data_IF_655296190104
#
_entry.id   IF_655296190104
#
_cell.length_a   1.000
_cell.length_b   1.000
_cell.length_c   1.000
_cell.angle_alpha   90.00
_cell.angle_beta   90.00
_cell.angle_gamma   90.00
#
_symmetry.space_group_name_H-M   'P 1'
#
loop_
_entity.id
_entity.type
_entity.pdbx_description
1 polymer ?
#
# COMPACT_ATOMS: atom_id res chain seq x y z
N UNK A 1 -19.82 -5.67 16.89
CA UNK A 1 -19.45 -6.01 15.64
C UNK A 1 -20.10 -7.72 15.79
N UNK A 2 -20.54 -8.83 14.98
CA UNK A 2 -20.57 -10.09 15.71
C UNK A 2 -19.00 -10.27 15.00
N UNK A 3 -18.99 -11.84 15.92
CA UNK A 3 -17.72 -12.27 15.53
C UNK A 3 -17.39 -12.41 14.46
N UNK A 4 -16.28 -13.03 13.78
CA UNK A 4 -16.90 -13.74 12.39
C UNK A 4 -16.77 -15.05 12.38
N UNK A 5 -17.28 -16.14 11.55
CA UNK A 5 -17.44 -17.37 12.03
C UNK A 5 -15.89 -18.36 11.21
N UNK A 6 -15.52 -19.32 12.18
CA UNK A 6 -14.16 -19.99 11.94
C UNK A 6 -14.26 -19.41 10.59
N UNK A 7 -15.27 -20.54 9.78
CA UNK A 7 -14.62 -20.66 8.14
C UNK A 7 -14.51 -19.62 7.61
N UNK A 8 -15.17 -18.64 7.70
CA UNK A 8 -14.74 -17.17 7.24
C UNK A 8 -13.59 -16.47 7.46
N UNK A 9 -12.93 -16.71 8.61
CA UNK A 9 -11.87 -16.33 8.90
C UNK A 9 -10.49 -17.33 8.21
N UNK A 10 -10.87 -18.36 7.95
CA UNK A 10 -9.78 -19.34 7.25
C UNK A 10 -9.44 -18.99 6.17
N UNK A 11 -10.95 -18.51 5.37
CA UNK A 11 -11.34 -18.88 4.28
C UNK A 11 -9.83 -17.07 3.72
N UNK A 12 -10.42 -15.94 4.36
CA UNK A 12 -9.56 -15.01 4.48
C UNK A 12 -8.01 -15.44 4.51
N UNK A 13 -7.40 -16.13 5.52
CA UNK A 13 -6.28 -16.36 5.70
C UNK A 13 -5.63 -16.98 4.62
N UNK A 14 -6.46 -17.93 4.16
CA UNK A 14 -5.95 -18.97 2.87
C UNK A 14 -5.52 -18.07 1.47
N UNK A 15 -6.64 -16.94 1.40
CA UNK A 15 -6.72 -16.07 0.27
C UNK A 15 -5.05 -15.10 1.19
N UNK A 16 -5.29 -14.38 1.95
CA UNK A 16 -4.10 -13.55 2.41
C UNK A 16 -2.35 -14.70 1.99
N UNK A 17 -2.44 -15.75 2.43
CA UNK A 17 -0.99 -16.48 2.16
C UNK A 17 -1.08 -16.55 0.89
N UNK A 18 -2.25 -16.88 -0.05
CA UNK A 18 -1.98 -16.63 -1.58
C UNK A 18 -1.57 -15.91 -1.84
N UNK A 19 -2.09 -14.81 -1.41
CA UNK A 19 -1.89 -13.53 -2.06
C UNK A 19 0.16 -13.12 -1.47
N UNK A 20 0.34 -13.78 -0.38
CA UNK A 20 1.57 -13.49 -0.35
C UNK A 20 2.65 -14.33 -1.15
N UNK A 21 2.42 -14.99 -1.00
CA UNK A 21 3.01 -16.04 -2.17
C UNK A 21 3.27 -15.59 -3.59
N UNK A 22 1.88 -15.29 -4.08
CA UNK A 22 2.04 -14.43 -5.38
C UNK A 22 2.82 -13.18 -5.50
N UNK A 23 2.72 -12.50 -4.51
CA UNK A 23 3.24 -10.95 -4.35
C UNK A 23 5.08 -11.43 -4.29
N UNK A 24 5.81 -11.95 -3.47
CA UNK A 24 7.00 -12.25 -3.31
C UNK A 24 7.63 -13.47 -4.84
N UNK A 25 6.52 -14.05 -5.44
CA UNK A 25 6.89 -14.33 -7.14
C UNK A 25 7.07 -13.21 -7.80
N UNK A 26 6.76 -11.82 -7.49
CA UNK A 26 6.84 -10.57 -8.38
C UNK A 26 7.68 -9.80 -8.35
N UNK A 27 8.22 -10.60 -6.84
CA UNK A 27 9.18 -9.44 -6.21
C UNK A 27 8.96 -8.43 -5.08
N UNK A 28 7.62 -8.62 -4.90
CA UNK A 28 7.31 -7.64 -3.32
C UNK A 28 7.53 -7.97 -2.44
N UNK A 29 7.35 -7.93 -1.24
CA UNK A 29 7.56 -8.54 0.27
C UNK A 29 6.91 -8.08 1.25
N UNK A 30 6.47 -9.29 1.76
CA UNK A 30 4.64 -9.65 2.29
C UNK A 30 5.86 -9.38 3.91
N UNK A 31 5.08 -8.64 4.78
CA UNK A 31 5.51 -8.18 6.44
C UNK A 31 4.80 -8.81 7.63
N UNK A 32 3.69 -9.73 6.74
CA UNK A 32 2.53 -10.44 7.68
C UNK A 32 1.32 -9.80 7.24
N UNK A 33 0.65 -10.63 8.58
CA UNK A 33 -0.64 -10.61 8.77
C UNK A 33 -0.78 -9.73 10.44
N UNK A 34 -1.10 -8.56 10.76
CA UNK A 34 -0.97 -7.88 11.83
C UNK A 34 -2.30 -6.95 12.56
N UNK A 35 -2.18 -7.33 13.74
CA UNK A 35 -3.35 -6.40 14.04
C UNK A 35 -3.01 -5.14 14.00
N UNK A 36 -3.79 -4.28 14.13
CA UNK A 36 -4.02 -2.38 14.70
C UNK A 36 -2.23 -1.86 14.96
N UNK A 37 -2.54 -2.82 16.23
CA UNK A 37 -1.21 -1.91 17.14
C UNK A 37 -0.04 -2.57 16.95
N UNK A 38 0.00 -3.83 15.91
CA UNK A 38 1.80 -3.67 15.44
C UNK A 38 1.78 -3.31 14.76
N UNK A 39 0.69 -2.61 13.45
CA UNK A 39 0.91 -2.14 12.24
C UNK A 39 2.14 -1.18 12.14
N UNK A 40 1.63 -0.20 13.51
CA UNK A 40 2.52 1.48 13.66
C UNK A 40 3.69 0.79 13.99
N UNK A 41 3.98 -0.30 15.39
CA UNK A 41 5.70 -0.37 15.08
C UNK A 41 6.32 -1.14 14.05
N UNK A 42 5.86 -1.97 13.14
CA UNK A 42 6.36 -2.73 11.72
C UNK A 42 6.43 -1.76 11.03
N UNK A 43 5.94 -0.29 10.55
CA UNK A 43 6.14 0.50 10.21
C UNK A 43 7.50 1.07 10.40
N UNK A 44 7.82 1.90 11.59
CA UNK A 44 8.53 2.60 12.49
C UNK A 44 10.09 1.52 12.15
N UNK A 45 10.28 0.40 12.29
CA UNK A 45 10.78 -0.75 11.99
C UNK A 45 11.60 -0.94 10.54
N UNK A 46 10.73 -1.09 9.62
CA UNK A 46 11.01 -0.97 8.50
C UNK A 46 11.61 0.14 7.94
N UNK A 47 11.11 1.50 8.35
CA UNK A 47 12.03 2.71 7.83
C UNK A 47 13.03 2.93 8.22
N UNK A 48 13.27 2.39 9.73
CA UNK A 48 14.49 2.39 10.09
C UNK A 48 15.85 1.23 8.89
N UNK A 49 15.20 -0.38 9.09
CA UNK A 49 15.29 -0.91 8.47
C UNK A 49 16.30 -0.34 6.79
N UNK A 50 15.34 0.68 6.15
CA UNK A 50 15.49 0.94 5.01
C UNK A 50 16.28 2.34 4.87
N UNK A 51 17.00 2.53 6.20
CA UNK A 51 17.90 3.55 6.18
C UNK A 51 16.95 5.02 5.90
N UNK A 52 15.56 5.18 5.76
CA UNK A 52 15.19 6.32 5.62
C UNK A 52 14.96 7.35 6.69
N UNK A 53 15.05 8.76 6.31
CA UNK A 53 15.27 9.82 6.62
C UNK A 53 13.79 10.70 6.54
N UNK A 54 12.93 10.29 5.35
CA UNK A 54 11.71 11.00 5.11
C UNK A 54 10.61 10.35 4.53
N UNK A 55 9.29 10.23 5.33
CA UNK A 55 8.39 9.47 4.93
C UNK A 55 7.67 10.34 4.58
N UNK A 56 6.79 9.83 3.12
CA UNK A 56 5.52 10.18 2.83
C UNK A 56 4.32 9.58 3.46
N UNK A 57 3.43 9.89 3.57
CA UNK A 57 2.12 9.02 4.45
C UNK A 57 0.96 9.95 3.52
N UNK A 58 -0.16 9.38 3.31
CA UNK A 58 -1.18 9.18 2.91
C UNK A 58 -2.56 9.74 3.84
N UNK A 59 -3.66 9.99 2.61
CA UNK A 59 -4.65 9.45 4.34
C UNK A 59 -5.35 8.64 3.92
N UNK A 60 -5.25 7.57 5.23
CA UNK A 60 -5.63 6.39 5.36
C UNK A 60 -7.63 6.05 5.50
N UNK A 61 -7.96 5.25 5.02
CA UNK A 61 -9.19 4.78 5.41
C UNK A 61 -9.31 3.26 6.16
N UNK A 62 -8.22 2.54 5.80
CA UNK A 62 -7.37 1.27 6.78
C UNK A 62 -7.10 1.26 7.69
N UNK A 63 -6.11 2.32 7.91
CA UNK A 63 -4.65 2.43 8.80
C UNK A 63 -5.10 3.78 9.61
N UNK A 64 -4.68 4.20 10.97
CA UNK A 64 -4.50 5.41 11.38
C UNK A 64 -3.21 6.28 11.12
N UNK A 65 -3.66 6.60 10.21
CA UNK A 65 -2.20 7.43 9.31
C UNK A 65 -1.76 8.56 10.46
N UNK A 66 -2.25 9.13 11.03
CA UNK A 66 -1.99 10.24 12.10
C UNK A 66 -0.89 9.42 13.28
N UNK A 67 -1.68 8.28 13.74
CA UNK A 67 -0.75 7.35 15.02
C UNK A 67 0.36 7.03 13.93
N UNK A 68 0.17 7.00 12.67
CA UNK A 68 1.10 6.16 12.30
C UNK A 68 2.59 7.60 12.15
N UNK A 69 2.18 8.51 11.91
CA UNK A 69 3.01 9.95 11.43
C UNK A 69 3.50 10.57 13.08
N UNK A 70 2.66 10.59 13.77
CA UNK A 70 2.89 10.56 15.40
C UNK A 70 4.23 9.78 15.93
N UNK A 71 3.71 7.99 15.18
CA UNK A 71 5.41 7.73 16.28
C UNK A 71 6.30 7.55 15.41
N UNK A 72 6.41 7.80 13.91
CA UNK A 72 7.52 8.07 13.37
C UNK A 72 8.23 9.47 13.69
N UNK A 73 7.41 10.57 13.85
CA UNK A 73 8.06 11.59 14.18
C UNK A 73 9.07 11.43 15.54
N UNK A 74 7.94 10.59 16.19
CA UNK A 74 8.84 10.78 17.59
C UNK A 74 10.36 9.29 17.27
N UNK A 75 9.89 8.78 16.23
CA UNK A 75 11.61 8.11 16.16
C UNK A 75 12.31 8.88 15.30
N UNK A 76 12.29 10.29 15.00
CA UNK A 76 12.83 11.21 14.17
C UNK A 76 13.34 11.19 12.73
N UNK A 77 11.96 10.66 12.33
CA UNK A 77 11.41 10.39 10.61
C UNK A 77 10.91 12.31 10.51
N UNK A 78 11.39 12.34 9.05
CA UNK A 78 10.23 13.79 8.72
C UNK A 78 9.50 13.39 7.83
N UNK A 79 8.40 13.53 8.42
CA UNK A 79 7.09 13.22 7.89
C UNK A 79 6.38 14.84 6.12
N UNK A 80 6.45 13.89 5.43
CA UNK A 80 5.72 14.57 4.49
C UNK A 80 3.73 14.03 3.97
N UNK A 81 3.00 14.79 4.67
CA UNK A 81 2.01 14.33 4.84
C UNK A 81 1.26 14.66 3.12
N UNK A 82 -0.01 13.75 2.52
CA UNK A 82 -0.53 14.05 1.33
C UNK A 82 -1.69 14.82 1.53
N UNK A 83 -1.78 15.70 1.49
CA UNK A 83 -3.36 16.30 1.83
C UNK A 83 -3.71 17.20 0.39
N UNK A 84 -5.29 18.02 0.57
CA UNK A 84 -5.97 17.48 -0.48
C UNK A 84 -5.08 19.50 -0.70
N UNK A 85 -4.69 19.40 -1.86
CA UNK A 85 -4.10 20.81 -1.91
C UNK A 85 -4.70 21.42 -3.73
N UNK A 86 -4.17 22.98 -3.48
CA UNK A 86 -5.15 23.08 -4.86
C UNK A 86 -4.08 23.04 -6.10
N UNK A 87 -4.67 23.29 -7.85
CA UNK A 87 -4.44 22.58 -8.39
C UNK A 87 -3.07 23.10 -8.80
N UNK A 88 -2.43 24.45 -8.35
CA UNK A 88 -1.32 25.38 -8.26
C UNK A 88 -0.19 24.84 -7.96
N UNK A 89 -0.89 23.64 -6.59
CA UNK A 89 0.03 23.50 -5.42
C UNK A 89 0.60 22.09 -5.78
N UNK A 90 -0.14 21.39 -7.12
CA UNK A 90 0.13 19.71 -7.10
C UNK A 90 1.41 19.69 -7.20
N UNK A 91 2.26 20.38 -8.37
CA UNK A 91 3.18 20.47 -8.67
C UNK A 91 4.43 20.08 -7.26
N UNK A 92 4.44 21.01 -6.38
CA UNK A 92 5.27 20.86 -5.41
C UNK A 92 4.90 19.79 -4.80
N UNK A 93 3.60 19.70 -4.16
CA UNK A 93 3.12 18.12 -3.54
C UNK A 93 4.22 16.94 -4.18
N UNK A 94 3.73 16.89 -5.37
CA UNK A 94 4.38 15.76 -6.42
C UNK A 94 5.88 15.80 -5.90
N UNK A 95 6.49 17.03 -6.42
CA UNK A 95 7.86 16.93 -5.66
C UNK A 95 8.21 16.56 -4.89
N UNK A 96 7.70 16.96 -3.60
CA UNK A 96 7.72 16.49 -1.78
C UNK A 96 8.04 15.14 -1.70
N UNK A 97 6.44 14.13 -1.91
CA UNK A 97 6.06 12.97 -2.51
C UNK A 97 7.83 12.01 -3.39
N UNK A 98 7.96 12.59 -4.54
CA UNK A 98 9.22 12.60 -5.06
C UNK A 98 10.48 11.71 -4.86
N UNK A 99 10.76 12.70 -3.39
CA UNK A 99 11.92 12.86 -2.62
C UNK A 99 11.94 12.54 -1.45
N UNK A 100 10.86 11.58 -1.29
CA UNK A 100 10.81 10.88 0.64
C UNK A 100 11.17 9.57 -0.15
N UNK A 101 11.91 9.02 1.14
CA UNK A 101 12.58 7.84 1.14
C UNK A 101 11.68 6.62 0.72
N UNK A 102 10.15 6.66 1.35
CA UNK A 102 9.66 5.60 1.16
C UNK A 102 7.81 6.41 1.11
N UNK A 103 7.05 6.06 0.58
CA UNK A 103 5.62 6.26 0.30
C UNK A 103 4.40 5.00 0.96
N UNK A 104 3.91 5.60 2.08
CA UNK A 104 2.98 4.97 2.73
C UNK A 104 1.85 5.16 2.48
N UNK A 105 0.88 4.18 1.70
CA UNK A 105 -0.57 4.08 1.34
C UNK A 105 -1.48 3.00 1.78
N UNK A 106 -2.60 2.72 1.55
CA UNK A 106 -3.58 1.72 1.80
C UNK A 106 -3.51 1.51 0.42
N UNK A 107 -4.42 0.62 0.03
CA UNK A 107 -4.60 -0.53 -0.85
C UNK A 107 -6.37 -0.22 -0.91
N UNK A 108 -7.09 -0.29 -1.69
CA UNK A 108 -8.66 -0.98 -1.47
C UNK A 108 -8.94 -2.00 -1.69
N UNK A 109 -7.71 -2.81 -2.52
CA UNK A 109 -8.08 -4.58 -2.89
C UNK A 109 -6.36 -5.29 -2.91
N UNK A 110 -6.33 -6.54 -2.45
CA UNK A 110 -5.38 -7.06 -2.54
C UNK A 110 -5.95 -8.58 -3.31
N UNK A 111 -5.10 -8.89 -4.44
CA UNK A 111 -5.84 -9.75 -5.74
C UNK A 111 -4.45 -10.88 -5.51
N UNK A 112 -5.07 -11.73 -4.64
CA UNK A 112 -4.39 -12.92 -3.99
C UNK A 112 -4.12 -14.21 -5.55
N UNK A 113 -4.58 -14.71 -6.41
CA UNK A 113 -4.21 -15.26 -7.63
C UNK A 113 -2.70 -14.60 -8.38
N UNK A 114 -2.84 -13.52 -7.91
CA UNK A 114 -1.39 -12.51 -8.96
C UNK A 114 -0.54 -12.10 -7.91
N UNK A 115 -0.69 -11.36 -6.72
CA UNK A 115 0.01 -10.87 -6.06
C UNK A 115 -0.26 -9.11 -6.25
N UNK A 116 -1.48 -8.89 -6.95
CA UNK A 116 -1.35 -7.35 -7.13
C UNK A 116 -1.98 -6.48 -5.99
N UNK A 117 -1.37 -5.31 -5.92
CA UNK A 117 -2.77 -4.08 -5.65
C UNK A 117 -3.31 -3.50 -6.39
N UNK A 118 -4.33 -3.54 -5.46
CA UNK A 118 -5.49 -2.55 -6.75
C UNK A 118 -5.85 -1.34 -5.64
N UNK A 119 -5.66 0.19 -6.01
CA UNK A 119 -5.63 1.22 -5.43
C UNK A 119 -6.27 2.18 -6.38
N UNK A 120 -7.58 2.71 -5.53
CA UNK A 120 -8.25 3.39 -6.20
C UNK A 120 -8.19 5.09 -5.42
N UNK A 121 -7.97 6.00 -6.72
CA UNK A 121 -7.17 6.83 -6.48
C UNK A 121 -8.77 8.07 -6.90
N UNK A 122 -8.53 9.36 -6.45
CA UNK A 122 -9.27 10.21 -6.33
C UNK A 122 -8.49 11.48 -5.79
N UNK A 123 -9.55 12.78 -6.18
CA UNK A 123 -9.08 14.51 -5.46
C UNK A 123 -8.27 14.04 -4.15
N UNK A 124 -8.51 13.34 -3.12
CA UNK A 124 -8.21 13.17 -1.80
C UNK A 124 -7.23 12.24 -1.90
N UNK A 125 -7.18 11.27 -3.01
CA UNK A 125 -6.02 9.92 -2.33
C UNK A 125 -5.37 9.99 -3.61
N UNK A 126 -4.23 10.51 -4.12
CA UNK A 126 -3.32 10.26 -5.18
C UNK A 126 -2.89 9.60 -5.08
N UNK A 127 -2.44 8.76 -6.55
CA UNK A 127 -1.22 7.30 -7.02
C UNK A 127 0.21 8.00 -6.58
N UNK A 128 0.17 9.19 -6.44
CA UNK A 128 1.90 9.32 -6.32
C UNK A 128 2.69 8.54 -5.26
N UNK A 129 1.79 8.57 -4.07
CA UNK A 129 2.65 8.14 -2.92
C UNK A 129 3.05 6.37 -3.19
N UNK A 130 2.40 5.83 -4.41
CA UNK A 130 2.53 4.17 -4.82
C UNK A 130 3.21 4.18 -5.73
N UNK A 131 3.61 5.08 -6.05
CA UNK A 131 4.69 5.43 -7.63
C UNK A 131 5.71 6.48 -7.74
N UNK A 132 6.12 6.68 -6.97
CA UNK A 132 7.17 8.16 -7.30
C UNK A 132 8.24 7.95 -6.07
N UNK A 133 7.80 7.50 -4.66
CA UNK A 133 9.19 7.37 -3.49
C UNK A 133 10.18 5.77 -4.08
N UNK A 134 11.45 5.73 -3.87
CA UNK A 134 11.74 4.29 -3.92
C UNK A 134 11.75 3.56 -3.31
N UNK A 135 10.85 3.97 -2.30
CA UNK A 135 10.58 2.29 -1.49
C UNK A 135 9.03 2.85 -1.30
N UNK A 136 8.21 1.33 -1.16
CA UNK A 136 6.53 1.82 -1.33
C UNK A 136 5.91 0.76 -0.14
N UNK A 137 5.37 1.45 0.64
CA UNK A 137 4.88 0.32 1.89
C UNK A 137 3.27 0.51 1.64
N UNK A 138 2.40 -0.70 1.23
CA UNK A 138 0.75 -0.97 1.33
C UNK A 138 0.35 -1.42 1.93
N UNK A 139 -1.00 -0.98 2.62
CA UNK A 139 -1.66 -1.05 3.61
C UNK A 139 -2.69 -1.79 3.44
N UNK A 140 -3.41 -3.17 3.62
CA UNK A 140 -4.76 -3.75 3.01
C UNK A 140 -5.44 -4.14 3.99
N UNK A 141 -6.88 -4.28 3.91
CA UNK A 141 -7.41 -5.08 5.30
C UNK A 141 -7.39 -6.52 4.64
N UNK A 142 -7.86 -7.20 5.82
CA UNK A 142 -7.94 -8.66 4.98
C UNK A 142 -8.60 -9.12 4.34
N UNK A 143 -10.31 -8.55 4.73
CA UNK A 143 -11.53 -8.87 3.89
C UNK A 143 -11.59 -7.82 2.81
N UNK A 144 -10.43 -7.66 2.45
CA UNK A 144 -10.24 -6.43 1.04
C UNK A 144 -9.35 -7.57 0.34
N UNK A 145 -9.17 -8.88 0.64
CA UNK A 145 -7.78 -9.54 0.03
C UNK A 145 -8.93 -10.59 -0.95
N UNK A 146 -9.08 -10.16 -2.19
CA UNK A 146 -10.02 -11.03 -3.25
C UNK A 146 -9.13 -12.20 -3.61
N UNK A 147 -9.93 -12.97 -3.97
CA UNK A 147 -9.61 -14.01 -4.80
C UNK A 147 -9.13 -13.82 -6.22
N UNK A 148 -9.85 -12.74 -7.18
CA UNK A 148 -9.18 -12.58 -8.32
C UNK A 148 -9.73 -11.31 -9.14
N UNK A 149 -9.36 -10.86 -9.95
CA UNK A 149 -9.57 -9.13 -10.50
C UNK A 149 -10.79 -9.31 -10.89
N UNK A 150 -11.76 -10.23 -11.20
CA UNK A 150 -13.43 -10.66 -11.39
C UNK A 150 -13.97 -9.79 -10.10
N UNK A 151 -13.38 -10.28 -9.37
CA UNK A 151 -13.92 -9.99 -7.76
C UNK A 151 -14.03 -8.73 -7.25
N UNK A 152 -12.47 -8.05 -7.61
CA UNK A 152 -12.27 -6.76 -7.31
C UNK A 152 -13.58 -6.15 -8.18
N UNK A 153 -13.85 -6.10 -9.37
CA UNK A 153 -14.61 -5.75 -10.16
C UNK A 153 -15.79 -5.28 -9.87
N UNK A 154 -16.45 -6.85 -9.34
CA UNK A 154 -17.58 -6.90 -9.22
C UNK A 154 -17.74 -6.10 -7.75
N UNK A 155 -16.87 -5.81 -6.90
CA UNK A 155 -16.94 -4.89 -5.62
C UNK A 155 -16.86 -3.45 -6.35
N UNK A 156 -16.48 -2.95 -6.99
CA UNK A 156 -16.05 -1.30 -7.69
C UNK A 156 -17.51 -1.50 -8.63
N UNK A 157 -18.40 -1.93 -8.25
CA UNK A 157 -19.75 -1.72 -9.06
C UNK A 157 -20.44 -0.45 -9.37
N UNK A 158 -20.85 0.30 -10.43
CA UNK A 158 -20.83 1.54 -10.56
C UNK A 158 -21.53 2.92 -10.33
N UNK A 159 -22.50 2.02 -9.12
CA UNK A 159 -23.26 2.78 -8.31
C UNK A 159 -22.67 3.31 -6.88
N UNK A 160 -21.19 3.04 -6.67
CA UNK A 160 -20.71 3.72 -5.44
C UNK A 160 -19.15 4.00 -5.28
N UNK A 161 -18.48 4.38 -6.11
CA UNK A 161 -17.05 4.67 -6.55
C UNK A 161 -17.29 5.85 -7.44
N UNK A 162 -16.99 7.03 -7.10
CA UNK A 162 -16.58 7.79 -7.95
C UNK A 162 -15.05 8.08 -8.08
N UNK A 163 -14.58 6.69 -8.50
CA UNK A 163 -13.37 6.50 -8.92
C UNK A 163 -12.68 7.14 -10.34
N UNK A 164 -11.99 7.94 -9.96
CA UNK A 164 -11.29 8.68 -11.06
C UNK A 164 -9.94 7.94 -12.09
N UNK A 165 -9.44 6.63 -11.12
CA UNK A 165 -8.17 5.90 -11.73
C UNK A 165 -8.23 4.58 -10.01
N UNK A 166 -8.56 3.44 -11.06
CA UNK A 166 -7.80 2.34 -10.67
C UNK A 166 -6.44 1.98 -10.80
N UNK A 167 -5.58 2.00 -10.02
CA UNK A 167 -4.26 1.69 -10.36
C UNK A 167 -3.96 0.08 -9.86
N UNK A 168 -3.42 -0.99 -10.54
CA UNK A 168 -2.87 -1.90 -10.14
C UNK A 168 -1.85 -2.39 -10.04
N UNK A 169 -0.72 -2.66 -8.80
CA UNK A 169 0.62 -2.40 -8.71
C UNK A 169 0.23 -4.31 -8.63
N UNK A 170 1.66 -4.88 -9.72
CA UNK A 170 2.08 -6.07 -9.58
C UNK A 170 3.84 -5.78 -9.41
N UNK A 171 3.72 -6.19 -8.02
CA UNK A 171 5.39 -6.12 -7.45
C UNK A 171 6.41 -4.74 -7.90
N UNK A 172 7.34 -4.26 -7.34
CA UNK A 172 8.17 -3.51 -7.88
C UNK A 172 8.48 -2.89 -9.48
N UNK A 173 8.72 -1.82 -9.59
CA UNK A 173 8.97 -1.82 -11.36
C UNK A 173 10.50 -2.16 -11.74
N UNK A 174 9.75 -2.58 -12.93
CA UNK A 174 10.84 -2.93 -13.94
C UNK A 174 11.25 -3.13 -14.95
N UNK A 175 12.24 -2.14 -15.73
CA UNK A 175 12.26 -1.77 -16.69
C UNK A 175 13.58 -3.10 -17.47
N UNK A 176 13.21 -3.06 -18.50
CA UNK A 176 13.83 -3.94 -19.39
C UNK A 176 14.80 -2.64 -20.49
N UNK A 177 15.74 -3.01 -20.51
CA UNK A 177 16.99 -2.02 -21.03
C UNK A 177 17.11 -3.16 -22.74
N UNK A 178 17.26 -2.13 -23.38
CA UNK A 178 17.56 -2.44 -24.94
C UNK A 178 18.64 -3.69 -25.46
N UNK A 179 19.83 -3.86 -23.95
CA UNK A 179 21.02 -4.43 -23.30
C UNK A 179 20.44 -5.23 -22.91
N UNK A 180 19.34 -6.12 -22.41
CA UNK A 180 18.27 -7.51 -21.93
C UNK A 180 18.28 -7.11 -20.38
N UNK A 181 19.27 -5.83 -19.94
CA UNK A 181 19.59 -5.70 -18.13
C UNK A 181 18.23 -5.07 -17.72
N UNK A 182 17.90 -5.84 -16.83
CA UNK A 182 16.75 -5.48 -16.26
C UNK A 182 17.15 -4.50 -14.97
N UNK A 183 16.62 -3.39 -14.98
CA UNK A 183 16.71 -1.84 -14.36
C UNK A 183 15.50 -2.06 -13.55
N UNK A 184 15.71 -1.68 -12.07
CA UNK A 184 14.45 -1.46 -11.24
C UNK A 184 14.47 -0.23 -10.94
N UNK A 185 13.49 0.19 -10.71
CA UNK A 185 13.02 1.74 -10.38
C UNK A 185 13.47 2.77 -10.97
N UNK A 186 13.12 2.67 -12.37
CA UNK A 186 13.16 4.02 -13.34
C UNK A 186 12.03 4.47 -13.51
N UNK A 187 10.70 3.69 -13.62
CA UNK A 187 9.59 4.51 -13.66
C UNK A 187 8.35 4.18 -12.49
N UNK A 188 9.02 3.59 -10.86
CA UNK A 188 8.78 3.56 -9.89
C UNK A 188 9.03 3.34 -8.55
N UNK A 189 8.36 2.04 -7.89
CA UNK A 189 9.15 2.14 -6.58
C UNK A 189 9.96 0.86 -6.80
N UNK A 190 11.25 0.85 -6.30
CA UNK A 190 12.60 -0.39 -6.32
C UNK A 190 11.79 -1.15 -5.69
N UNK A 191 11.19 -1.19 -4.51
CA UNK A 191 10.74 -2.20 -3.29
C UNK A 191 8.94 -1.67 -3.11
N UNK A 192 8.59 -3.04 -2.95
CA UNK A 192 7.23 -2.50 -2.32
C UNK A 192 7.26 -3.63 -1.61
N UNK A 193 6.61 -3.12 -0.55
CA UNK A 193 6.02 -4.06 0.77
C UNK A 193 5.16 -3.78 0.95
N UNK A 194 4.34 -5.04 2.05
CA UNK A 194 2.72 -5.17 2.25
C UNK A 194 2.47 -5.81 3.30
N UNK A 195 1.53 -4.99 4.47
CA UNK A 195 0.81 -5.84 5.54
C UNK A 195 -0.50 -5.72 5.13
N UNK A 196 -0.75 -7.34 5.86
CA UNK A 196 -2.40 -7.27 5.55
C UNK A 196 -2.89 -7.11 6.99
N UNK A 197 -3.51 -6.13 7.29
CA UNK A 197 -4.19 -5.88 8.92
C UNK A 197 -5.59 -6.67 8.98
N UNK A 198 -5.13 -7.51 10.34
CA UNK A 198 -6.65 -8.20 10.54
C UNK A 198 -6.87 -7.02 11.52
N UNK A 199 -8.10 -6.78 11.34
CA UNK A 199 -9.20 -5.96 12.47
C UNK A 199 -9.47 -6.84 13.48
N UNK A 200 -9.59 -6.06 14.68
CA UNK A 200 -9.42 -6.77 15.85
C UNK A 200 -10.79 -7.37 16.23
N UNK A 201 -11.20 -8.50 16.77
CA UNK A 201 -12.84 -8.99 16.75
C UNK A 201 -13.20 -8.20 17.90
N UNK A 202 -14.04 -6.99 18.00
CA UNK A 202 -14.43 -6.48 19.33
C UNK A 202 -15.94 -7.16 19.74
#
# INVERSE_FOLDING_TARGET
SAPVPVAQSAHRAALASTFARELETVGGKFLGILTPDEVTNRIVTLAGELGAKTVALGQGAVSDMDAIGEALERADFRIVRTIPVADTERAAMRERVANADIGIADADFAIASTGTLAVVSNGDRPSSLTLLPPACLVIVQIDRVMANLAAVLAELSPEGVAANRLTLITGPSRTADIEKRIVLGVHGPKSIHVIVVWPRDD
#
